data_IF_263877970754
#
_entry.id   IF_263877970754
#
_cell.length_a   1.000
_cell.length_b   1.000
_cell.length_c   1.000
_cell.angle_alpha   90.00
_cell.angle_beta   90.00
_cell.angle_gamma   90.00
#
_symmetry.space_group_name_H-M   'P 1'
#
loop_
_entity.id
_entity.type
_entity.pdbx_description
1 polymer ?
#
# COMPACT_ATOMS: atom_id res chain seq x y z
N UNK A 1 19.15 -20.23 -20.19
CA UNK A 1 18.68 -18.89 -19.76
C UNK A 1 18.02 -18.48 -18.49
N UNK A 2 18.69 -18.58 -17.35
CA UNK A 2 18.42 -17.95 -16.30
C UNK A 2 17.07 -16.79 -16.55
N UNK A 3 16.11 -17.66 -16.22
CA UNK A 3 14.40 -16.37 -16.02
C UNK A 3 15.06 -16.05 -14.85
N UNK A 4 14.88 -14.62 -14.49
CA UNK A 4 15.04 -13.65 -13.31
C UNK A 4 13.92 -14.17 -12.48
N UNK A 5 14.23 -14.69 -11.41
CA UNK A 5 13.09 -15.07 -10.75
C UNK A 5 12.54 -14.16 -10.09
N UNK A 6 10.82 -13.76 -10.48
CA UNK A 6 10.12 -12.54 -10.46
C UNK A 6 10.33 -12.26 -8.97
N UNK A 7 10.65 -10.92 -8.85
CA UNK A 7 10.76 -10.53 -7.12
C UNK A 7 9.31 -10.30 -6.91
N UNK A 8 9.40 -11.07 -5.56
CA UNK A 8 7.67 -10.70 -4.70
C UNK A 8 7.14 -9.55 -4.85
N UNK A 9 6.07 -9.08 -5.01
CA UNK A 9 5.86 -8.04 -4.76
C UNK A 9 5.63 -7.65 -3.38
N UNK A 10 5.42 -6.51 -2.66
CA UNK A 10 5.51 -6.06 -1.30
C UNK A 10 4.24 -5.85 -1.06
N UNK A 11 3.07 -6.29 -0.15
CA UNK A 11 2.11 -5.69 -0.11
C UNK A 11 1.87 -5.37 1.79
N UNK A 12 1.49 -4.10 1.97
CA UNK A 12 1.01 -3.58 3.57
C UNK A 12 -0.47 -3.62 3.57
N UNK A 13 -1.07 -3.77 4.91
CA UNK A 13 -2.30 -4.23 5.50
C UNK A 13 -2.96 -3.40 6.36
N UNK A 14 -3.60 -2.17 6.00
CA UNK A 14 -3.84 -1.30 7.29
C UNK A 14 -5.82 -1.66 7.64
N UNK A 15 -5.79 -0.78 8.44
CA UNK A 15 -7.25 -0.81 9.67
C UNK A 15 -7.18 0.44 9.08
N UNK A 16 -8.78 0.84 7.89
CA UNK A 16 -9.43 2.17 7.81
C UNK A 16 -10.72 2.05 8.75
N UNK A 17 -10.97 3.61 9.72
CA UNK A 17 -11.33 3.87 10.22
C UNK A 17 -12.47 4.76 10.03
N UNK A 18 -13.62 5.18 9.96
CA UNK A 18 -14.51 6.03 9.34
C UNK A 18 -14.37 7.18 9.72
N UNK A 19 -14.17 7.15 11.16
CA UNK A 19 -13.89 8.33 12.08
C UNK A 19 -12.51 8.66 12.11
N UNK A 20 -11.35 7.73 12.51
CA UNK A 20 -9.90 8.32 12.28
C UNK A 20 -9.09 7.94 11.04
N UNK A 21 -9.35 8.13 9.84
CA UNK A 21 -9.18 7.21 8.71
C UNK A 21 -7.75 5.46 8.63
N UNK A 22 -7.04 5.56 8.07
CA UNK A 22 -6.10 4.58 8.20
C UNK A 22 -5.37 4.78 9.14
N UNK A 23 -5.05 3.92 10.01
CA UNK A 23 -4.50 3.83 11.24
C UNK A 23 -3.04 3.62 11.05
N UNK A 24 -1.90 4.55 11.74
CA UNK A 24 -0.46 4.22 11.12
C UNK A 24 0.04 4.56 9.95
N UNK A 25 -0.88 5.08 9.07
CA UNK A 25 -0.66 5.10 7.57
C UNK A 25 0.86 5.71 7.08
N UNK A 26 1.34 6.70 8.08
CA UNK A 26 2.75 7.08 7.82
C UNK A 26 3.80 6.12 7.93
N UNK A 27 3.77 5.55 9.01
CA UNK A 27 3.86 4.41 9.59
C UNK A 27 4.56 3.22 8.57
N UNK A 28 3.03 2.94 8.21
CA UNK A 28 3.45 1.64 7.07
C UNK A 28 3.56 2.15 5.53
N UNK A 29 3.24 3.37 5.48
CA UNK A 29 4.13 4.00 4.35
C UNK A 29 5.88 4.18 4.49
N UNK A 30 6.21 4.15 5.48
CA UNK A 30 7.40 3.88 5.68
C UNK A 30 8.21 3.06 5.82
N UNK A 31 7.92 2.29 6.59
CA UNK A 31 8.23 0.42 6.14
C UNK A 31 8.08 0.11 5.20
N UNK A 32 6.98 0.12 4.24
CA UNK A 32 6.79 0.07 2.49
C UNK A 32 7.99 0.73 1.70
N UNK A 33 8.59 1.61 2.24
CA UNK A 33 9.01 2.99 1.05
C UNK A 33 10.75 1.76 1.71
N UNK A 34 11.01 1.72 2.76
CA UNK A 34 12.23 0.81 3.16
C UNK A 34 12.70 -0.43 2.70
N UNK A 35 11.24 -1.45 2.89
CA UNK A 35 11.51 -2.77 1.97
C UNK A 35 11.24 -2.87 0.30
N UNK A 36 10.59 -1.24 0.16
CA UNK A 36 10.93 -1.04 -1.64
C UNK A 36 12.28 -0.47 -1.71
N UNK A 37 13.39 -0.07 -1.07
CA UNK A 37 14.30 0.27 -1.37
C UNK A 37 15.46 -0.75 -1.03
N UNK A 38 15.08 -1.52 -0.06
CA UNK A 38 16.15 -2.77 -0.24
C UNK A 38 15.66 -3.86 -0.77
N UNK A 39 14.83 -3.90 -1.64
CA UNK A 39 14.21 -4.42 -2.57
C UNK A 39 14.63 -4.29 -3.75
N UNK A 40 15.06 -2.95 -4.13
CA UNK A 40 15.17 -1.83 -5.62
C UNK A 40 14.24 -2.03 -5.86
N UNK A 41 12.79 -1.28 -5.51
CA UNK A 41 11.84 -1.17 -6.08
C UNK A 41 11.17 0.81 -6.31
N UNK A 42 10.77 0.80 -7.17
CA UNK A 42 10.31 2.57 -7.31
C UNK A 42 9.35 2.70 -6.40
N UNK A 43 9.24 3.27 -5.76
CA UNK A 43 8.09 3.70 -4.55
C UNK A 43 8.03 4.84 -4.51
N UNK A 44 6.70 5.40 -4.93
CA UNK A 44 6.10 7.16 -4.41
C UNK A 44 5.32 7.46 -3.15
N UNK A 45 5.70 7.59 -1.75
CA UNK A 45 4.98 7.95 -0.83
C UNK A 45 4.01 8.88 -1.17
N UNK A 46 4.10 9.90 -1.83
CA UNK A 46 2.59 10.81 -2.24
C UNK A 46 1.55 9.63 -3.20
N UNK A 47 2.10 9.47 -4.18
CA UNK A 47 1.22 8.52 -4.94
C UNK A 47 0.43 7.71 -4.07
N UNK A 48 1.08 6.63 -3.05
CA UNK A 48 0.56 6.01 -2.60
C UNK A 48 -0.16 6.33 -1.38
N UNK A 49 -0.40 7.41 -0.55
CA UNK A 49 -1.12 8.41 0.12
C UNK A 49 -2.34 8.99 -0.74
N UNK A 50 -2.24 9.19 -1.91
CA UNK A 50 -3.66 9.90 -2.48
C UNK A 50 -3.91 8.63 -2.97
N UNK A 51 -3.47 7.59 -3.92
CA UNK A 51 -4.52 6.20 -4.36
C UNK A 51 -5.19 6.07 -3.03
N UNK A 52 -4.52 5.87 -1.19
CA UNK A 52 -5.58 5.32 -0.62
C UNK A 52 -6.23 6.04 -0.01
N UNK A 53 -6.31 7.59 0.09
CA UNK A 53 -7.39 8.11 0.56
C UNK A 53 -8.46 8.54 -0.75
N UNK A 54 -8.02 8.21 -2.15
CA UNK A 54 -9.05 7.74 -3.37
C UNK A 54 -9.97 6.47 -2.82
N UNK A 55 -9.35 5.79 -2.62
CA UNK A 55 -10.21 4.00 -2.38
C UNK A 55 -11.00 4.34 -1.05
N UNK A 56 -10.14 4.97 -0.25
CA UNK A 56 -11.08 5.00 1.52
C UNK A 56 -12.53 6.27 1.26
N UNK A 57 -12.17 6.71 0.36
CA UNK A 57 -12.92 8.31 0.21
C UNK A 57 -14.77 7.33 0.23
N UNK A 58 -15.09 8.72 1.09
CA UNK A 58 -16.71 8.13 0.83
C UNK A 58 -17.35 6.83 1.66
N UNK A 59 -16.53 6.38 2.49
CA UNK A 59 -16.60 4.81 3.01
C UNK A 59 -17.01 5.37 4.54
N UNK A 60 -18.23 4.41 4.92
CA UNK A 60 -18.98 4.64 6.16
C UNK A 60 -18.53 3.69 7.05
N UNK A 61 -18.06 2.39 6.78
CA UNK A 61 -17.92 1.57 7.83
C UNK A 61 -16.14 1.02 7.71
N UNK A 62 -16.04 0.75 8.87
CA UNK A 62 -14.59 0.00 9.26
C UNK A 62 -13.86 -0.86 8.02
N UNK A 63 -13.17 -0.75 7.21
CA UNK A 63 -12.25 -1.45 6.62
C UNK A 63 -11.18 -1.92 6.53
N UNK A 64 -10.88 -3.01 5.87
CA UNK A 64 -9.16 -3.17 5.37
C UNK A 64 -8.71 -3.04 3.68
N UNK A 65 -8.07 -2.18 4.27
CA UNK A 65 -7.18 -1.31 2.90
C UNK A 65 -5.75 -2.08 2.78
N UNK A 66 -5.49 -2.68 1.73
CA UNK A 66 -4.38 -3.53 1.24
C UNK A 66 -3.53 -2.96 0.27
N UNK A 67 -2.60 -2.54 0.39
CA UNK A 67 -1.48 -2.04 -0.50
C UNK A 67 -0.61 -2.84 -1.12
N UNK A 68 -0.92 -3.30 -2.28
CA UNK A 68 0.27 -3.76 -2.86
C UNK A 68 1.36 -3.29 -3.78
N UNK A 69 2.50 -3.34 -3.78
CA UNK A 69 3.76 -2.71 -4.41
C UNK A 69 4.60 -4.16 -5.38
N UNK A 70 4.61 -3.86 -7.13
CA UNK A 70 5.53 -4.33 -7.90
C UNK A 70 6.71 -4.22 -7.82
N UNK A 71 7.80 -4.72 -8.15
CA UNK A 71 9.00 -4.38 -8.34
C UNK A 71 9.62 -3.54 -9.62
N UNK A 72 8.35 -2.99 -10.69
CA UNK A 72 8.01 -1.66 -11.32
C UNK A 72 7.63 -0.44 -10.95
N UNK A 73 7.32 -0.28 -9.81
CA UNK A 73 6.75 0.42 -8.80
C UNK A 73 4.86 1.07 -9.41
N UNK A 74 4.28 -0.25 -9.45
CA UNK A 74 3.28 0.10 -10.00
C UNK A 74 2.47 -0.55 -8.66
N UNK A 75 1.18 0.26 -8.13
CA UNK A 75 0.60 0.09 -7.36
C UNK A 75 -0.40 -0.68 -7.29
N UNK A 76 -0.95 -1.27 -6.65
CA UNK A 76 -3.04 -1.38 -6.21
C UNK A 76 -3.00 -1.31 -4.80
N UNK A 77 -4.42 -1.24 -4.85
CA UNK A 77 -5.05 -1.08 -3.36
C UNK A 77 -6.16 -1.63 -3.57
N UNK A 78 -6.55 -2.57 -2.84
CA UNK A 78 -7.75 -3.28 -2.77
C UNK A 78 -7.88 -2.36 -1.35
N UNK A 79 -9.62 -2.17 -0.79
CA UNK A 79 -10.47 -1.95 0.50
C UNK A 79 -11.15 -2.91 0.36
N UNK A 80 -11.35 -3.44 1.11
CA UNK A 80 -12.55 -4.45 1.89
C UNK A 80 -13.44 -3.86 3.25
N UNK A 81 -14.43 -4.10 3.11
CA UNK A 81 -15.25 -3.60 4.01
C UNK A 81 -15.36 -4.99 5.11
N UNK A 82 -15.14 -4.69 6.27
CA UNK A 82 -15.20 -5.72 7.45
C UNK A 82 -16.77 -6.06 7.73
#
# INVERSE_FOLDING_TARGET
MSQPSPKPDICVTMRFDPEDGLADLETHLDELKTQAAAAGFQFDHHAARNELQAATFGKRTAATARLVLSPTGTMAIEVRSL
#
